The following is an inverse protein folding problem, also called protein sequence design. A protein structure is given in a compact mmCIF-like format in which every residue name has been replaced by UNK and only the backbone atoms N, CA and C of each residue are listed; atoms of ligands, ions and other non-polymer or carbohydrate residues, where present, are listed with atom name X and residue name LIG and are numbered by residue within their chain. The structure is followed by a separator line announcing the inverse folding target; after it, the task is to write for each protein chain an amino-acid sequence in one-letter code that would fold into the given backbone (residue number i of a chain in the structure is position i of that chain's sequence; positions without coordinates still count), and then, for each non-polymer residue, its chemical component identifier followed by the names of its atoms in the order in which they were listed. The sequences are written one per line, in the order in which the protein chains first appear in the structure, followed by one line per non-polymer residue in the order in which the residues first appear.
data_IF_724503559290
#
_entry.id   IF_724503559290
#
_cell.length_a   1.000
_cell.length_b   1.000
_cell.length_c   1.000
_cell.angle_alpha   90.00
_cell.angle_beta   90.00
_cell.angle_gamma   90.00
#
_symmetry.space_group_name_H-M   'P 1'
#
loop_
_entity.id
_entity.type
_entity.pdbx_description
1 polymer ?
#
# COMPACT_ATOMS: atom_id res chain seq x y z
N UNK A 1 26.18 5.34 35.79
CA UNK A 1 27.02 6.18 35.27
C UNK A 1 26.67 6.63 33.93
N UNK A 2 25.89 7.91 33.72
CA UNK A 2 25.61 8.72 32.27
C UNK A 2 25.03 7.88 31.68
N UNK A 3 23.46 8.57 32.05
CA UNK A 3 22.65 8.80 30.48
C UNK A 3 23.27 9.93 30.07
N UNK A 4 22.89 10.23 28.66
CA UNK A 4 22.89 11.60 27.54
C UNK A 4 21.64 11.98 27.32
N UNK A 5 21.30 12.80 28.04
CA UNK A 5 19.53 12.89 27.42
C UNK A 5 20.12 14.39 26.00
N UNK A 6 19.63 14.50 24.74
CA UNK A 6 19.73 15.46 24.12
C UNK A 6 18.49 16.05 24.19
N UNK A 7 18.32 17.33 25.13
CA UNK A 7 17.45 18.41 25.06
C UNK A 7 17.34 19.72 23.86
N UNK A 8 16.74 19.56 23.14
CA UNK A 8 16.39 20.49 22.45
C UNK A 8 15.14 21.11 22.39
N UNK A 9 14.99 22.33 22.79
CA UNK A 9 13.89 23.24 23.30
C UNK A 9 14.10 24.82 22.54
N UNK A 10 13.28 24.71 21.06
CA UNK A 10 12.66 26.23 21.20
C UNK A 10 13.15 27.15 20.25
N UNK A 11 12.76 27.72 19.56
CA UNK A 11 12.39 29.12 18.97
C UNK A 11 11.21 29.02 17.97
N UNK A 12 10.16 29.81 18.36
CA UNK A 12 9.23 30.29 17.69
C UNK A 12 9.57 31.64 17.28
N UNK A 13 8.97 32.05 15.83
CA UNK A 13 9.17 33.06 15.24
C UNK A 13 7.88 33.22 14.49
N UNK A 14 6.95 33.84 15.21
CA UNK A 14 5.88 34.25 14.42
C UNK A 14 6.30 35.74 13.53
N UNK A 15 5.96 36.16 12.23
CA UNK A 15 6.00 37.49 11.48
C UNK A 15 4.34 37.30 10.67
N UNK A 16 3.18 37.90 11.20
CA UNK A 16 2.60 38.87 10.73
C UNK A 16 3.01 39.98 10.07
N UNK A 17 3.02 40.34 8.87
CA UNK A 17 2.92 41.81 8.32
C UNK A 17 1.52 41.90 7.34
N UNK A 18 0.57 43.08 7.74
CA UNK A 18 -0.44 42.83 7.20
C UNK A 18 -0.30 43.94 6.03
N UNK A 19 -1.15 43.44 5.09
CA UNK A 19 -1.89 44.87 4.01
C UNK A 19 -1.30 45.50 2.93
N UNK A 20 -2.10 45.49 1.83
CA UNK A 20 -3.04 46.52 1.26
C UNK A 20 -2.36 46.71 -0.63
N UNK A 21 -2.79 47.12 -1.18
CA UNK A 21 -2.56 47.74 -2.74
C UNK A 21 -3.23 47.13 -3.32
N UNK A 22 -4.25 47.37 -3.87
CA UNK A 22 -4.69 47.13 -5.72
C UNK A 22 -4.13 48.02 -6.31
N UNK A 23 -3.99 47.67 -7.89
CA UNK A 23 -4.50 48.88 -8.95
C UNK A 23 -3.96 49.06 -9.86
N UNK A 24 -4.03 48.81 -10.79
CA UNK A 24 -4.21 49.47 -12.40
C UNK A 24 -2.82 49.75 -13.38
N UNK A 25 -3.09 48.98 -14.35
CA UNK A 25 -3.42 48.97 -15.89
C UNK A 25 -1.77 49.68 -16.69
N UNK A 26 -1.31 49.45 -17.70
CA UNK A 26 -0.83 48.86 -18.82
C UNK A 26 0.66 49.64 -19.38
N UNK A 27 1.24 49.09 -19.98
CA UNK A 27 1.30 49.01 -21.67
C UNK A 27 2.52 50.19 -22.06
N UNK A 28 3.69 49.76 -22.32
CA UNK A 28 3.88 49.55 -23.57
C UNK A 28 5.25 49.04 -24.07
N UNK A 29 5.30 48.70 -25.00
CA UNK A 29 6.75 47.99 -25.63
C UNK A 29 7.79 49.22 -26.20
N UNK A 30 9.10 48.70 -25.93
CA UNK A 30 10.11 48.75 -27.15
C UNK A 30 11.41 47.87 -26.74
N UNK A 31 11.42 46.64 -27.51
CA UNK A 31 12.54 46.78 -28.53
C UNK A 31 14.31 46.75 -28.54
N UNK A 32 15.24 45.99 -28.50
CA UNK A 32 16.36 45.96 -28.67
C UNK A 32 17.03 44.26 -28.27
N UNK A 33 17.65 43.58 -28.94
CA UNK A 33 17.78 42.06 -28.82
C UNK A 33 19.81 41.84 -28.24
N UNK A 34 19.94 40.99 -27.68
CA UNK A 34 20.99 40.14 -27.91
C UNK A 34 21.23 38.63 -27.19
N UNK A 35 21.47 38.04 -27.77
CA UNK A 35 21.61 36.42 -27.77
C UNK A 35 23.08 36.55 -26.41
N UNK A 36 22.50 35.55 -25.39
CA UNK A 36 22.69 33.72 -24.98
C UNK A 36 24.36 34.10 -24.24
N UNK A 37 24.20 33.26 -23.21
CA UNK A 37 24.60 31.94 -22.77
C UNK A 37 24.63 31.70 -21.67
N UNK A 38 24.28 30.01 -21.50
CA UNK A 38 24.37 29.06 -20.43
C UNK A 38 23.97 29.76 -18.40
N UNK A 39 23.19 28.38 -17.82
CA UNK A 39 23.32 26.60 -18.32
C UNK A 39 22.32 26.49 -17.53
N UNK A 40 20.99 25.94 -18.40
CA UNK A 40 20.59 24.81 -17.02
C UNK A 40 21.12 23.24 -17.45
N UNK A 41 21.04 22.33 -16.37
CA UNK A 41 21.57 21.39 -15.69
C UNK A 41 20.54 20.17 -15.58
N UNK A 42 20.45 19.61 -16.56
CA UNK A 42 19.11 18.28 -17.26
C UNK A 42 19.50 16.98 -16.45
N UNK A 43 19.28 16.05 -15.91
CA UNK A 43 19.13 14.54 -16.35
C UNK A 43 17.62 13.97 -16.25
N UNK A 44 17.44 13.52 -17.61
CA UNK A 44 16.50 13.26 -17.74
C UNK A 44 17.33 11.70 -17.99
N UNK A 45 16.86 10.50 -17.43
CA UNK A 45 17.06 9.36 -18.11
C UNK A 45 16.06 8.52 -18.85
N UNK A 46 15.95 8.67 -20.28
CA UNK A 46 15.18 8.19 -20.72
C UNK A 46 16.28 6.10 -20.86
N UNK A 47 15.52 5.04 -20.81
CA UNK A 47 16.00 3.72 -21.34
C UNK A 47 15.48 3.39 -22.65
N UNK A 48 15.60 3.06 -23.81
CA UNK A 48 15.25 2.82 -24.83
C UNK A 48 14.51 1.53 -24.66
N UNK A 49 13.19 1.41 -25.09
CA UNK A 49 12.82 0.00 -25.55
C UNK A 49 13.32 -0.45 -27.14
N UNK A 50 13.51 -1.89 -26.80
CA UNK A 50 14.42 -2.86 -27.90
C UNK A 50 13.49 -3.88 -27.55
N UNK A 51 12.80 -4.23 -28.79
CA UNK A 51 11.56 -5.35 -28.77
C UNK A 51 12.38 -6.63 -28.90
N UNK A 52 12.56 -7.91 -28.80
CA UNK A 52 12.59 -9.02 -28.80
C UNK A 52 11.30 -9.65 -28.57
N UNK A 53 10.41 -10.61 -29.43
CA UNK A 53 9.60 -11.99 -29.12
C UNK A 53 10.35 -13.05 -29.03
N UNK A 54 10.13 -13.21 -27.79
CA UNK A 54 9.90 -14.67 -26.97
C UNK A 54 8.71 -15.10 -26.24
N UNK A 55 7.48 -16.02 -26.54
CA UNK A 55 7.35 -16.97 -25.92
C UNK A 55 6.10 -16.62 -24.86
N UNK A 56 4.83 -16.42 -24.93
CA UNK A 56 3.83 -16.41 -24.22
C UNK A 56 3.81 -17.85 -23.75
N UNK A 57 4.46 -18.49 -22.01
CA UNK A 57 3.84 -19.19 -21.68
C UNK A 57 3.23 -18.52 -19.99
N UNK A 58 2.11 -18.83 -20.52
CA UNK A 58 0.85 -18.52 -19.12
C UNK A 58 1.43 -19.26 -18.17
N UNK A 59 2.07 -19.25 -17.04
CA UNK A 59 2.36 -20.03 -15.69
C UNK A 59 1.20 -19.60 -15.03
N UNK A 60 0.14 -20.56 -14.27
CA UNK A 60 -0.89 -20.27 -14.14
C UNK A 60 0.03 -20.85 -12.15
N UNK A 61 0.39 -20.15 -11.55
CA UNK A 61 0.60 -20.42 -10.30
C UNK A 61 -0.87 -19.63 -9.33
N UNK A 62 -1.29 -20.35 -9.01
CA UNK A 62 -2.15 -20.17 -7.41
C UNK A 62 -1.19 -19.83 -6.23
N UNK A 63 -0.78 -18.27 -5.81
CA UNK A 63 -0.86 -18.23 -5.39
C UNK A 63 -2.04 -18.56 -4.09
N UNK A 64 -1.80 -19.27 -3.76
CA UNK A 64 -3.18 -19.53 -2.78
C UNK A 64 -3.51 -18.40 -1.17
N UNK A 65 -3.30 -17.07 -1.36
CA UNK A 65 -3.40 -16.13 -0.78
C UNK A 65 -4.45 -16.73 0.79
N UNK A 66 -3.72 -16.85 1.87
CA UNK A 66 -4.64 -17.36 2.93
C UNK A 66 -5.33 -16.31 3.50
N UNK A 67 -6.40 -15.47 2.28
CA UNK A 67 -7.78 -14.68 2.73
C UNK A 67 -8.61 -15.68 3.45
N UNK A 68 -9.22 -15.29 4.29
CA UNK A 68 -10.28 -15.87 4.98
C UNK A 68 -11.83 -15.79 3.99
N UNK A 69 -12.37 -17.19 3.55
CA UNK A 69 -12.92 -17.53 2.80
C UNK A 69 -14.56 -16.07 2.65
N UNK A 70 -14.38 -14.77 1.92
CA UNK A 70 -15.10 -13.94 1.80
C UNK A 70 -16.84 -14.75 1.83
N UNK A 71 -17.84 -13.83 2.52
CA UNK A 71 -19.04 -14.66 2.84
C UNK A 71 -19.87 -13.51 2.01
N UNK A 72 -20.62 -14.51 1.05
CA UNK A 72 -21.31 -13.93 0.35
C UNK A 72 -22.91 -13.61 1.29
N UNK A 73 -24.18 -13.15 0.26
CA UNK A 73 -25.32 -12.91 1.06
C UNK A 73 -25.69 -13.90 1.97
N UNK A 74 -24.74 -14.57 2.86
CA UNK A 74 -25.36 -15.43 3.87
C UNK A 74 -25.37 -15.10 5.58
N UNK A 75 -25.07 -15.40 6.30
CA UNK A 75 -24.95 -14.94 7.65
C UNK A 75 -23.88 -13.90 8.00
N UNK A 76 -23.61 -12.91 8.55
CA UNK A 76 -22.55 -12.10 8.38
C UNK A 76 -21.66 -12.83 9.66
N UNK A 77 -20.66 -12.96 9.35
CA UNK A 77 -19.59 -12.87 10.52
C UNK A 77 -19.52 -12.16 11.67
N UNK A 78 -19.68 -12.74 12.88
CA UNK A 78 -19.99 -12.17 14.24
C UNK A 78 -19.35 -11.09 14.53
N UNK A 79 -17.76 -10.95 13.60
CA UNK A 79 -16.97 -9.93 13.94
C UNK A 79 -17.25 -8.44 13.18
N UNK A 80 -17.73 -8.95 11.80
CA UNK A 80 -18.05 -7.99 10.97
C UNK A 80 -19.40 -7.14 11.33
N UNK A 81 -20.36 -8.41 11.80
CA UNK A 81 -21.49 -7.56 12.42
C UNK A 81 -21.24 -6.85 13.61
N UNK A 82 -20.11 -7.06 14.81
CA UNK A 82 -19.27 -6.15 15.78
C UNK A 82 -19.23 -5.07 15.04
N UNK A 83 -18.36 -5.23 14.36
CA UNK A 83 -17.44 -4.17 13.60
C UNK A 83 -18.65 -3.24 13.22
N UNK A 84 -19.61 -3.01 11.82
CA UNK A 84 -20.53 -2.52 11.45
C UNK A 84 -21.52 -2.09 12.74
N UNK A 85 -21.90 -2.99 13.60
CA UNK A 85 -22.66 -2.05 14.51
C UNK A 85 -22.17 -1.21 15.37
N UNK A 86 -20.77 -1.09 15.59
CA UNK A 86 -19.67 0.13 16.58
C UNK A 86 -19.31 1.63 15.48
N UNK A 87 -19.90 1.24 14.13
CA UNK A 87 -19.51 2.71 13.32
C UNK A 87 -20.98 4.01 13.28
N UNK A 88 -20.19 5.02 13.67
CA UNK A 88 -21.06 6.14 13.84
C UNK A 88 -22.18 6.11 12.66
N UNK A 89 -23.80 6.98 12.76
CA UNK A 89 -24.30 6.96 11.82
C UNK A 89 -23.58 7.11 10.42
N UNK A 90 -22.75 8.63 10.41
CA UNK A 90 -22.24 9.51 9.49
C UNK A 90 -21.16 8.30 8.99
N UNK A 91 -20.30 7.77 9.66
CA UNK A 91 -19.44 6.52 8.84
C UNK A 91 -20.23 5.25 8.27
N UNK A 92 -20.96 4.78 8.73
CA UNK A 92 -22.01 3.88 8.27
C UNK A 92 -22.24 4.23 6.95
N UNK A 93 -23.38 5.07 6.64
CA UNK A 93 -23.39 6.30 5.60
C UNK A 93 -22.24 6.70 4.73
N UNK A 94 -21.26 6.92 5.33
CA UNK A 94 -20.18 7.30 4.07
C UNK A 94 -19.18 6.31 3.55
N UNK A 95 -19.33 4.94 4.14
CA UNK A 95 -18.47 3.39 3.87
C UNK A 95 -19.88 3.15 3.41
N UNK A 96 -21.07 3.30 3.33
CA UNK A 96 -22.04 2.79 2.29
C UNK A 96 -21.93 3.53 0.98
N UNK A 97 -21.65 4.61 1.11
CA UNK A 97 -21.35 5.80 -0.06
C UNK A 97 -20.83 5.38 -1.07
N UNK A 98 -19.35 5.06 -0.53
CA UNK A 98 -18.20 4.52 -1.48
C UNK A 98 -18.06 2.32 -2.06
N UNK A 99 -18.96 1.54 -1.00
CA UNK A 99 -19.46 0.94 -1.44
C UNK A 99 -20.08 0.81 -2.50
N UNK A 100 -21.06 1.69 -2.86
CA UNK A 100 -22.25 1.79 -3.26
C UNK A 100 -21.71 2.13 -4.96
N UNK A 101 -20.85 3.45 -4.74
CA UNK A 101 -20.09 4.12 -5.88
C UNK A 101 -19.32 3.14 -6.73
N UNK A 102 -18.31 2.42 -5.99
CA UNK A 102 -17.85 1.59 -6.52
C UNK A 102 -18.38 0.16 -7.40
N UNK A 103 -19.14 -0.03 -6.65
CA UNK A 103 -20.41 -1.66 -7.08
C UNK A 103 -21.51 -1.12 -8.67
N UNK A 104 -21.75 0.21 -7.86
CA UNK A 104 -22.93 0.82 -9.33
C UNK A 104 -22.48 2.14 -10.18
N UNK A 105 -21.27 2.73 -10.17
CA UNK A 105 -20.74 3.22 -10.52
C UNK A 105 -19.83 3.38 -11.10
N UNK A 106 -18.54 2.50 -10.57
CA UNK A 106 -17.01 2.56 -11.15
C UNK A 106 -16.50 3.36 -10.08
N UNK A 107 -16.86 4.38 -9.96
CA UNK A 107 -15.59 5.25 -8.53
C UNK A 107 -15.51 4.90 -7.65
N UNK A 108 -14.29 5.54 -7.35
CA UNK A 108 -13.97 5.60 -6.10
C UNK A 108 -13.33 6.97 -5.42
N UNK A 109 -13.30 7.32 -4.38
CA UNK A 109 -13.21 8.62 -4.01
C UNK A 109 -12.25 9.75 -4.39
N UNK A 110 -11.02 9.21 -4.68
CA UNK A 110 -9.62 9.63 -5.64
C UNK A 110 -10.20 10.05 -7.09
N UNK A 111 -11.24 9.86 -7.37
CA UNK A 111 -11.85 10.00 -8.85
C UNK A 111 -10.97 9.31 -9.29
N UNK A 112 -9.91 8.46 -9.63
CA UNK A 112 -9.58 7.85 -10.14
C UNK A 112 -10.21 6.14 -10.71
N UNK A 113 -9.43 6.21 -12.04
CA UNK A 113 -9.95 4.57 -12.51
C UNK A 113 -8.98 3.63 -12.10
N UNK A 114 -9.40 2.44 -12.05
CA UNK A 114 -8.86 1.24 -11.73
C UNK A 114 -8.93 -0.33 -12.77
N UNK A 115 -9.20 0.44 -14.01
CA UNK A 115 -9.32 -0.52 -15.23
C UNK A 115 -10.19 -1.48 -15.18
N UNK A 116 -11.94 -0.68 -14.98
CA UNK A 116 -13.08 -1.07 -14.95
C UNK A 116 -13.41 -2.21 -15.86
N UNK A 117 -13.25 -3.43 -16.34
CA UNK A 117 -13.86 -4.08 -17.14
C UNK A 117 -15.24 -4.54 -17.65
N UNK A 118 -15.75 -4.19 -18.32
CA UNK A 118 -17.37 -4.50 -18.82
C UNK A 118 -17.60 -6.02 -19.53
N UNK A 119 -17.91 -6.57 -17.93
CA UNK A 119 -18.47 -7.92 -18.04
C UNK A 119 -18.06 -8.62 -17.37
N UNK A 120 -16.87 -7.92 -16.25
CA UNK A 120 -16.32 -8.55 -14.87
C UNK A 120 -17.54 -8.36 -13.89
N UNK A 121 -17.93 -9.64 -13.12
CA UNK A 121 -18.53 -9.64 -11.85
C UNK A 121 -18.03 -8.89 -10.35
N UNK A 122 -18.45 -7.54 -10.76
CA UNK A 122 -18.46 -6.65 -9.89
C UNK A 122 -18.38 -7.24 -8.20
N UNK A 123 -19.26 -8.19 -7.94
CA UNK A 123 -19.21 -8.43 -6.71
C UNK A 123 -18.53 -9.97 -6.23
N UNK A 124 -17.64 -10.31 -7.19
CA UNK A 124 -16.86 -10.93 -6.61
C UNK A 124 -15.15 -10.49 -6.00
N UNK A 125 -15.17 -8.71 -5.72
CA UNK A 125 -14.52 -7.99 -5.06
C UNK A 125 -15.11 -7.88 -3.38
N UNK A 126 -14.04 -7.98 -2.51
CA UNK A 126 -14.25 -8.00 -1.14
C UNK A 126 -14.09 -6.31 -0.44
N UNK A 127 -14.93 -6.51 0.09
CA UNK A 127 -14.57 -5.38 1.71
C UNK A 127 -14.88 -5.88 3.46
N UNK A 128 -14.22 -5.27 3.67
CA UNK A 128 -14.54 -5.43 5.62
C UNK A 128 -14.50 -4.04 6.04
N UNK A 129 -14.75 -4.36 7.65
CA UNK A 129 -14.75 -3.09 8.48
C UNK A 129 -13.94 -3.52 9.54
N UNK A 130 -13.16 -3.16 9.96
CA UNK A 130 -11.95 -3.59 10.53
C UNK A 130 -11.15 -2.49 11.09
N UNK A 131 -10.88 -2.49 12.24
CA UNK A 131 -9.31 -1.86 13.34
C UNK A 131 -8.29 -2.22 12.35
N UNK A 132 -7.74 -1.87 11.57
CA UNK A 132 -6.24 -2.64 11.22
C UNK A 132 -4.91 -2.16 11.74
N UNK A 133 -5.46 -0.90 11.87
CA UNK A 133 -4.24 -0.02 12.48
C UNK A 133 -3.67 0.11 14.27
N UNK A 134 -5.14 -0.99 14.48
CA UNK A 134 -4.96 -0.68 16.38
C UNK A 134 -5.61 0.70 16.85
N UNK A 135 -5.68 1.59 16.39
CA UNK A 135 -6.12 2.83 16.99
C UNK A 135 -7.87 2.99 17.75
N UNK A 136 -8.26 2.76 17.46
CA UNK A 136 -9.92 2.15 17.87
C UNK A 136 -10.84 2.80 17.35
N UNK A 137 -10.66 2.88 16.03
CA UNK A 137 -11.80 3.19 14.98
C UNK A 137 -11.93 2.18 14.16
N UNK A 138 -12.39 2.25 13.01
CA UNK A 138 -12.86 1.33 12.25
C UNK A 138 -13.04 1.40 10.63
N UNK A 139 -12.07 0.83 9.98
CA UNK A 139 -11.48 1.38 8.80
C UNK A 139 -12.72 0.51 7.36
N UNK A 140 -12.72 1.46 6.43
CA UNK A 140 -12.98 0.51 5.70
C UNK A 140 -12.21 -0.40 3.95
N UNK A 141 -11.81 -1.41 4.68
CA UNK A 141 -11.33 -2.09 3.33
C UNK A 141 -11.50 -2.64 2.05
N UNK A 142 -11.11 -2.57 1.21
CA UNK A 142 -11.85 -3.07 0.12
C UNK A 142 -10.60 -3.67 -0.77
N UNK A 143 -11.06 -4.69 -1.39
CA UNK A 143 -10.15 -5.63 -2.08
C UNK A 143 -10.40 -5.50 -3.51
N UNK A 144 -10.21 -4.86 -4.39
CA UNK A 144 -10.35 -4.75 -6.17
C UNK A 144 -9.89 -5.76 -6.99
N UNK A 145 -10.36 -6.70 -7.57
CA UNK A 145 -9.76 -7.58 -8.11
C UNK A 145 -10.06 -7.76 -9.36
N UNK A 146 -11.92 -7.46 -9.33
CA UNK A 146 -12.26 -7.77 -10.90
C UNK A 146 -11.45 -6.88 -12.31
N UNK A 147 -10.70 -6.66 -12.27
CA UNK A 147 -10.27 -5.54 -13.28
C UNK A 147 -8.52 -6.22 -13.85
N UNK A 148 -8.08 -6.02 -14.89
CA UNK A 148 -6.97 -6.51 -15.22
C UNK A 148 -5.32 -6.04 -14.10
N UNK A 149 -4.85 -7.24 -14.36
CA UNK A 149 -3.50 -7.58 -13.03
C UNK A 149 -3.18 -6.24 -12.67
N UNK A 150 -2.52 -4.99 -13.08
CA UNK A 150 -2.25 -3.38 -13.34
C UNK A 150 -3.51 -2.52 -12.57
N UNK A 151 -4.27 -3.16 -12.83
CA UNK A 151 -5.50 -2.21 -11.78
C UNK A 151 -6.02 -2.94 -10.28
N UNK A 152 -5.70 -4.01 -10.27
CA UNK A 152 -6.13 -4.78 -9.04
C UNK A 152 -5.09 -3.92 -7.72
N UNK A 153 -6.24 -3.76 -6.79
CA UNK A 153 -5.83 -3.05 -6.08
C UNK A 153 -6.61 -3.04 -4.60
N UNK A 154 -6.12 -2.75 -3.43
CA UNK A 154 -6.57 -2.81 -1.97
C UNK A 154 -6.46 -1.46 -1.48
N UNK A 155 -7.42 -0.78 -0.70
CA UNK A 155 -7.43 0.57 0.02
C UNK A 155 -8.06 0.14 1.48
N UNK A 156 -6.80 1.46 2.54
CA UNK A 156 -7.96 1.60 3.26
C UNK A 156 -8.46 3.04 3.45
N UNK A 157 -9.95 2.98 3.99
CA UNK A 157 -10.45 3.83 4.24
C UNK A 157 -10.69 4.94 5.96
N UNK A 158 -10.35 5.55 6.52
CA UNK A 158 -10.90 5.91 7.42
C UNK A 158 -11.75 7.21 6.97
N UNK A 159 -12.99 6.97 8.66
CA UNK A 159 -13.81 8.27 8.54
C UNK A 159 -13.23 9.66 8.94
N UNK A 160 -13.26 10.72 8.66
CA UNK A 160 -12.78 11.58 9.50
C UNK A 160 -14.05 12.58 10.17
N UNK A 161 -14.45 11.98 10.82
CA UNK A 161 -15.89 12.75 11.75
C UNK A 161 -15.45 14.54 11.61
N UNK A 162 -14.44 15.54 11.87
CA UNK A 162 -14.42 16.40 11.45
C UNK A 162 -14.65 17.38 10.22
N UNK A 163 -14.73 16.25 9.36
CA UNK A 163 -14.27 16.71 8.16
C UNK A 163 -15.58 16.19 7.02
N UNK A 164 -16.27 15.11 7.56
CA UNK A 164 -17.42 14.38 7.37
C UNK A 164 -17.28 13.90 5.64
N UNK A 165 -16.27 12.85 5.76
CA UNK A 165 -15.19 12.80 4.96
C UNK A 165 -14.39 11.25 4.66
N UNK A 166 -14.49 10.48 4.05
CA UNK A 166 -13.44 9.14 3.86
C UNK A 166 -12.08 9.82 3.59
N UNK A 167 -11.18 9.76 4.26
CA UNK A 167 -9.73 9.85 3.71
C UNK A 167 -9.31 8.31 3.75
N UNK A 168 -8.28 8.22 2.14
CA UNK A 168 -7.39 7.48 1.91
C UNK A 168 -6.18 6.97 3.03
N UNK A 169 -5.87 5.84 3.81
CA UNK A 169 -4.97 5.68 4.34
C UNK A 169 -3.67 4.48 3.73
N UNK A 170 -4.07 3.87 3.04
CA UNK A 170 -3.50 3.12 2.52
C UNK A 170 -3.95 2.59 0.79
N UNK A 171 -3.30 2.17 -0.21
CA UNK A 171 -3.26 2.15 -1.47
C UNK A 171 -2.06 1.42 -2.02
N UNK A 172 -2.65 -0.17 -1.80
CA UNK A 172 -1.24 -1.19 -3.29
C UNK A 172 -2.34 -2.04 -3.64
N UNK A 173 -1.04 -3.11 -4.34
CA UNK A 173 -1.58 -4.23 -4.98
C UNK A 173 -2.33 -5.34 -3.76
N UNK A 174 -3.63 -6.02 -4.02
CA UNK A 174 -4.21 -6.65 -2.96
C UNK A 174 -3.45 -8.06 -2.37
N UNK A 175 -2.67 -8.04 -2.11
CA UNK A 175 -1.95 -9.18 -1.86
C UNK A 175 -1.54 -8.62 -0.45
N UNK A 176 -2.40 -8.86 0.66
CA UNK A 176 -2.00 -8.08 1.93
C UNK A 176 -1.73 -9.07 3.07
N UNK A 177 -0.99 -8.54 3.76
CA UNK A 177 -1.20 -9.57 5.53
C UNK A 177 -0.97 -8.59 6.19
N UNK A 178 -1.91 -8.24 7.37
CA UNK A 178 -2.68 -7.35 8.27
C UNK A 178 -1.63 -7.97 9.63
N UNK A 179 -1.11 -6.75 10.19
CA UNK A 179 -0.64 -7.65 12.00
C UNK A 179 -1.17 -6.43 13.10
N UNK A 180 -1.38 -7.16 14.01
CA UNK A 180 -1.87 -6.58 15.20
C UNK A 180 -1.21 -5.26 15.99
N UNK A 181 0.02 -4.99 15.32
CA UNK A 181 0.98 -3.77 15.71
C UNK A 181 0.74 -2.93 14.63
N UNK A 182 0.07 -2.92 13.54
CA UNK A 182 -0.28 -1.92 12.43
C UNK A 182 0.66 -1.84 11.78
N UNK A 183 1.27 -3.53 11.06
CA UNK A 183 2.09 -3.51 10.10
C UNK A 183 1.28 -4.07 9.23
N UNK A 184 1.90 -4.11 7.68
CA UNK A 184 1.07 -4.82 6.69
C UNK A 184 2.59 -5.07 6.24
N UNK A 185 2.32 -6.36 5.72
CA UNK A 185 2.98 -7.02 4.25
C UNK A 185 2.40 -7.01 2.84
N UNK A 186 2.61 -6.30 2.14
CA UNK A 186 2.09 -6.13 0.70
C UNK A 186 2.64 -7.09 -0.57
N UNK A 187 2.84 -8.36 -0.83
CA UNK A 187 3.80 -9.07 -1.36
C UNK A 187 3.31 -7.81 -3.01
N UNK A 188 4.31 -8.35 -3.83
CA UNK A 188 4.45 -7.94 -5.17
C UNK A 188 3.16 -8.58 -6.51
N UNK A 189 2.72 -7.22 -7.59
CA UNK A 189 2.20 -8.71 -8.35
C UNK A 189 2.83 -9.52 -9.11
N UNK A 190 3.99 -9.14 -9.20
CA UNK A 190 5.13 -10.23 -9.44
C UNK A 190 6.20 -10.61 -9.22
N UNK A 191 6.99 -11.74 -9.12
CA UNK A 191 8.39 -12.35 -8.30
C UNK A 191 9.01 -11.89 -9.92
N UNK A 192 9.47 -11.16 -9.89
CA UNK A 192 10.59 -10.99 -11.07
C UNK A 192 12.52 -11.03 -10.31
N UNK A 193 12.30 -11.34 -9.40
CA UNK A 193 13.75 -11.68 -8.36
C UNK A 193 14.48 -12.46 -8.55
N UNK A 194 15.38 -12.66 -8.07
CA UNK A 194 15.63 -14.42 -7.76
C UNK A 194 15.51 -15.37 -6.76
N UNK A 195 14.42 -14.55 -5.74
CA UNK A 195 13.85 -15.45 -4.56
C UNK A 195 12.94 -16.68 -5.33
N UNK A 196 12.73 -17.47 -6.45
CA UNK A 196 11.80 -17.87 -6.97
C UNK A 196 10.79 -18.38 -6.35
N UNK A 197 9.99 -19.58 -6.19
CA UNK A 197 9.03 -20.50 -5.63
C UNK A 197 9.20 -19.95 -4.00
N UNK A 198 10.01 -20.34 -3.57
CA UNK A 198 9.99 -20.19 -2.10
C UNK A 198 10.34 -19.05 -1.05
N UNK A 199 10.32 -17.76 -2.03
CA UNK A 199 10.38 -16.45 -1.27
C UNK A 199 9.55 -15.12 -2.01
N UNK A 200 8.64 -15.37 -2.04
CA UNK A 200 7.56 -14.11 -3.26
C UNK A 200 8.28 -12.46 -1.89
N UNK A 201 9.02 -11.55 -3.05
CA UNK A 201 8.91 -10.32 -2.47
C UNK A 201 7.64 -9.32 -2.27
N UNK A 202 8.18 -8.84 -1.31
CA UNK A 202 7.13 -7.81 -0.59
C UNK A 202 7.56 -6.49 0.04
N UNK A 203 7.10 -5.56 0.50
CA UNK A 203 7.00 -3.88 0.79
C UNK A 203 6.23 -4.03 1.97
N UNK A 204 6.98 -3.99 3.34
CA UNK A 204 6.44 -4.05 4.40
C UNK A 204 6.43 -2.56 4.72
N UNK A 205 4.87 -2.14 5.48
CA UNK A 205 4.29 -0.63 5.60
C UNK A 205 4.44 -0.79 7.28
N UNK A 206 4.15 0.31 8.05
CA UNK A 206 4.38 0.54 9.07
C UNK A 206 3.05 1.84 9.40
N UNK A 207 2.08 1.98 10.01
CA UNK A 207 1.00 3.03 10.65
C UNK A 207 1.80 3.39 11.02
N UNK A 208 1.83 5.47 10.65
CA UNK A 208 2.22 6.13 11.24
C UNK A 208 0.81 7.14 12.06
N UNK A 209 0.87 7.32 13.14
CA UNK A 209 -0.24 8.12 13.58
C UNK A 209 -0.29 9.40 13.43
N UNK A 210 1.01 9.88 13.26
CA UNK A 210 1.03 11.61 12.68
C UNK A 210 0.26 11.96 11.99
N UNK A 211 0.43 10.98 10.66
CA UNK A 211 0.24 11.39 9.55
C UNK A 211 -1.44 10.69 9.33
N UNK A 212 -1.71 9.63 10.15
CA UNK A 212 -2.98 8.93 10.11
C UNK A 212 -2.89 8.04 8.68
N UNK A 213 -1.60 7.39 8.03
CA UNK A 213 -1.30 6.95 6.99
C UNK A 213 -1.00 5.46 7.48
N UNK A 214 -0.73 4.44 6.39
CA UNK A 214 0.43 3.67 6.12
C UNK A 214 2.17 4.26 5.85
N UNK A 215 3.19 3.69 6.43
CA UNK A 215 4.00 4.12 5.24
C UNK A 215 4.62 3.01 4.93
N UNK A 216 5.83 3.37 3.94
CA UNK A 216 6.68 2.16 3.63
C UNK A 216 7.62 2.04 4.34
N UNK A 217 8.06 0.96 5.03
CA UNK A 217 9.05 0.94 5.72
C UNK A 217 10.20 0.11 5.35
N UNK A 218 10.29 -0.78 4.53
CA UNK A 218 11.40 -1.89 4.16
C UNK A 218 10.94 -2.70 3.12
N UNK A 219 11.69 -2.81 1.40
CA UNK A 219 11.03 -3.31 0.82
C UNK A 219 12.13 -4.67 0.96
N UNK A 220 11.49 -6.16 0.40
CA UNK A 220 12.12 -7.18 0.58
C UNK A 220 12.11 -8.24 -0.63
N UNK A 221 13.56 -8.49 -0.74
CA UNK A 221 13.71 -9.59 -1.87
C UNK A 221 14.46 -10.43 -1.53
N UNK A 222 14.66 -11.66 -2.29
CA UNK A 222 15.88 -12.65 -2.02
C UNK A 222 16.23 -13.33 -3.31
N UNK A 223 17.53 -14.19 -3.15
CA UNK A 223 18.13 -14.91 -4.12
C UNK A 223 17.75 -16.33 -3.41
N UNK A 224 17.14 -17.17 -4.15
CA UNK A 224 17.52 -18.82 -3.93
C UNK A 224 18.72 -18.84 -4.88
N UNK A 225 19.71 -19.77 -4.73
CA UNK A 225 21.11 -20.04 -5.38
C UNK A 225 20.41 -20.82 -6.60
N UNK A 226 19.39 -21.53 -6.01
CA UNK A 226 18.66 -22.35 -6.91
C UNK A 226 18.22 -22.16 -8.14
N UNK A 227 17.59 -21.08 -8.17
CA UNK A 227 17.12 -20.83 -9.16
C UNK A 227 18.50 -19.78 -10.57
N UNK A 228 19.11 -19.19 -10.07
CA UNK A 228 20.22 -19.01 -10.70
C UNK A 228 21.98 -18.82 -9.88
N UNK A 229 22.92 -19.11 -10.27
CA UNK A 229 24.11 -18.93 -9.93
C UNK A 229 25.00 -17.42 -9.97
N UNK A 230 24.14 -16.49 -11.07
CA UNK A 230 24.52 -15.73 -11.08
C UNK A 230 23.27 -14.73 -11.62
N UNK A 231 23.28 -13.10 -11.45
CA UNK A 231 22.25 -12.19 -11.32
C UNK A 231 22.65 -12.15 -12.81
N UNK A 232 21.43 -10.30 -13.27
CA UNK A 232 21.38 -10.42 -14.77
C UNK A 232 22.70 -9.31 -14.61
N UNK A 233 23.37 -9.18 -13.74
CA UNK A 233 24.51 -8.35 -14.00
C UNK A 233 25.97 -8.85 -14.28
N UNK A 234 25.64 -10.12 -14.00
CA UNK A 234 26.64 -11.28 -14.08
C UNK A 234 27.35 -11.63 -12.89
N UNK A 235 27.16 -10.91 -11.81
CA UNK A 235 27.57 -11.15 -10.31
C UNK A 235 27.61 -12.53 -9.89
N UNK A 236 28.01 -13.20 -8.92
CA UNK A 236 28.07 -14.59 -8.66
C UNK A 236 26.97 -14.70 -7.03
N UNK A 237 26.31 -15.69 -6.72
CA UNK A 237 25.82 -15.74 -5.91
C UNK A 237 26.48 -15.52 -4.28
N UNK A 238 26.66 -14.87 -3.60
CA UNK A 238 27.32 -14.41 -2.58
C UNK A 238 27.58 -15.63 -1.49
N UNK A 239 27.97 -16.70 -1.54
CA UNK A 239 28.40 -17.87 -0.83
C UNK A 239 28.84 -17.59 0.84
N UNK A 240 29.70 -15.93 0.82
CA UNK A 240 30.44 -15.92 1.70
C UNK A 240 29.43 -15.05 2.68
N UNK A 241 28.04 -14.57 2.32
CA UNK A 241 26.84 -14.50 3.37
C UNK A 241 26.01 -15.59 3.76
N UNK A 242 25.51 -16.60 2.59
CA UNK A 242 24.74 -17.85 3.09
C UNK A 242 25.79 -18.82 4.24
N UNK A 243 26.32 -18.20 5.36
CA UNK A 243 26.83 -19.04 6.62
C UNK A 243 25.76 -20.14 6.99
N UNK A 244 24.32 -19.98 6.64
CA UNK A 244 23.67 -20.63 7.21
C UNK A 244 23.35 -22.26 6.27
N UNK A 245 24.08 -21.57 5.05
CA UNK A 245 23.81 -22.62 4.00
C UNK A 245 22.37 -23.22 3.78
N UNK A 246 21.45 -22.02 3.46
CA UNK A 246 20.56 -22.35 3.68
C UNK A 246 20.12 -22.16 1.70
N UNK A 247 21.40 -21.45 1.13
CA UNK A 247 21.09 -21.64 -0.70
C UNK A 247 19.89 -20.22 -0.82
N UNK A 248 19.92 -19.49 0.56
CA UNK A 248 19.45 -18.04 -0.27
C UNK A 248 19.51 -17.26 0.61
N UNK A 249 19.93 -16.12 0.39
CA UNK A 249 20.57 -14.47 0.67
C UNK A 249 19.51 -13.86 1.08
N UNK A 250 18.98 -12.75 1.63
CA UNK A 250 17.31 -11.82 1.37
C UNK A 250 18.29 -10.09 1.68
N UNK A 251 17.71 -9.63 0.67
CA UNK A 251 17.68 -8.24 0.45
C UNK A 251 16.89 -7.65 1.58
N UNK A 252 17.07 -6.87 2.07
CA UNK A 252 16.82 -5.68 3.24
C UNK A 252 16.60 -4.28 2.95
N UNK A 253 16.02 -3.59 2.10
CA UNK A 253 16.01 -2.27 1.50
C UNK A 253 15.45 -1.12 2.15
N UNK A 254 15.80 -0.27 3.24
CA UNK A 254 14.63 0.61 3.81
C UNK A 254 14.31 1.71 2.76
N UNK A 255 13.32 1.70 2.81
CA UNK A 255 12.33 2.66 2.31
C UNK A 255 13.15 4.17 1.82
N UNK A 256 13.70 4.38 0.62
CA UNK A 256 14.18 5.51 0.08
C UNK A 256 15.69 5.32 0.26
N UNK A 257 16.31 4.09 0.00
CA UNK A 257 17.66 3.36 0.73
C UNK A 257 17.53 2.97 -0.91
N UNK A 258 19.33 2.81 -1.51
CA UNK A 258 19.08 2.00 -2.26
C UNK A 258 19.66 0.47 -1.81
N UNK A 259 19.10 -0.48 -2.58
CA UNK A 259 19.88 -2.19 -1.82
C UNK A 259 21.01 -2.20 -1.86
N UNK A 260 21.05 -2.46 -0.47
CA UNK A 260 21.94 -3.04 0.13
C UNK A 260 22.95 -4.10 -0.22
N UNK A 261 23.93 -4.90 0.78
CA UNK A 261 24.87 -5.93 0.80
C UNK A 261 23.31 -7.30 1.54
N UNK A 262 23.09 -7.94 0.72
CA UNK A 262 22.29 -8.99 1.35
C UNK A 262 22.96 -9.53 2.88
N UNK A 263 21.47 -10.31 3.26
CA UNK A 263 21.94 -10.87 4.53
C UNK A 263 21.63 -12.25 4.69
N UNK A 264 22.14 -13.12 5.41
CA UNK A 264 21.98 -14.24 5.71
C UNK A 264 20.11 -14.67 6.59
N UNK A 265 19.97 -15.74 6.04
CA UNK A 265 19.03 -16.38 7.06
C UNK A 265 18.66 -16.25 8.19
N UNK A 266 19.86 -16.15 9.00
CA UNK A 266 19.37 -15.87 10.90
C UNK A 266 19.11 -14.29 10.88
N UNK A 267 20.00 -13.88 10.08
CA UNK A 267 19.81 -12.71 10.19
C UNK A 267 18.42 -11.52 9.54
N UNK A 268 17.91 -12.26 8.64
CA UNK A 268 16.48 -12.05 8.03
C UNK A 268 15.87 -12.21 9.20
N UNK A 269 15.99 -13.62 9.81
CA UNK A 269 14.52 -14.27 10.87
C UNK A 269 14.66 -13.12 12.12
N UNK A 270 15.95 -12.85 12.69
CA UNK A 270 16.00 -11.89 13.78
C UNK A 270 15.53 -10.28 13.40
N UNK A 271 15.38 -9.89 11.66
CA UNK A 271 14.65 -8.55 11.39
C UNK A 271 13.36 -8.94 11.43
N UNK A 272 12.74 -9.88 11.14
CA UNK A 272 11.24 -9.91 10.90
C UNK A 272 10.67 -10.49 12.35
N UNK A 273 11.58 -10.84 13.35
CA UNK A 273 11.26 -11.62 14.87
C UNK A 273 10.86 -9.64 15.16
N UNK A 274 12.21 -8.82 14.85
CA UNK A 274 11.97 -7.64 15.19
C UNK A 274 11.35 -6.45 15.61
N UNK A 275 10.20 -6.47 13.87
CA UNK A 275 9.16 -5.53 14.02
C UNK A 275 8.12 -6.52 14.15
N UNK A 276 7.77 -7.86 14.26
CA UNK A 276 6.86 -8.61 14.60
C UNK A 276 6.75 -8.58 16.06
N UNK A 277 7.79 -8.64 17.20
CA UNK A 277 7.87 -8.28 18.23
C UNK A 277 6.49 -9.27 19.31
N UNK A 278 6.23 -10.36 18.00
CA UNK A 278 5.14 -11.28 18.98
C UNK A 278 3.93 -10.98 18.30
N UNK A 279 3.61 -9.57 17.57
CA UNK A 279 2.20 -9.90 16.72
C UNK A 279 1.88 -10.66 16.00
N UNK A 280 0.50 -10.81 15.95
CA UNK A 280 0.22 -12.06 15.26
C UNK A 280 -1.09 -11.12 13.91
N UNK A 281 -0.86 -12.28 13.02
CA UNK A 281 -1.63 -11.68 11.81
C UNK A 281 -3.05 -11.60 12.12
N UNK A 282 -3.50 -10.74 11.69
CA UNK A 282 -5.20 -10.66 11.65
C UNK A 282 -6.18 -11.18 10.69
N UNK A 283 -7.62 -12.02 11.13
CA UNK A 283 -8.43 -12.64 10.54
C UNK A 283 -9.44 -11.43 10.33
N UNK A 284 -8.86 -11.02 8.91
CA UNK A 284 -9.97 -9.98 8.28
C UNK A 284 -11.67 -10.59 7.71
N UNK A 285 -12.65 -10.42 8.25
CA UNK A 285 -13.71 -10.90 8.02
C UNK A 285 -14.49 -10.20 6.67
N UNK A 286 -13.36 -10.59 5.79
CA UNK A 286 -13.86 -10.42 4.05
C UNK A 286 -15.68 -10.38 3.81
N UNK A 287 -16.05 -9.77 3.12
CA UNK A 287 -17.70 -9.68 2.70
C UNK A 287 -17.39 -9.16 1.32
N UNK A 288 -18.50 -10.52 0.46
CA UNK A 288 -18.45 -10.11 -0.85
C UNK A 288 -19.01 -8.70 -1.05
N UNK A 289 -18.59 -8.33 -2.40
CA UNK A 289 -19.10 -6.63 -2.96
C UNK A 289 -20.38 -6.99 -3.00
N UNK A 290 -21.38 -7.71 -2.27
CA UNK A 290 -22.63 -7.71 -3.13
C UNK A 290 -23.66 -6.37 -2.66
N UNK A 291 -24.77 -6.09 -3.08
CA UNK A 291 -26.08 -5.21 -2.82
C UNK A 291 -26.15 -5.42 -1.74
N UNK A 292 -26.72 -6.92 -1.50
CA UNK A 292 -26.80 -7.33 -0.44
C UNK A 292 -25.98 -6.86 0.72
N UNK A 293 -24.63 -7.09 0.79
CA UNK A 293 -23.89 -6.57 2.06
C UNK A 293 -23.98 -5.26 2.11
N UNK A 294 -23.74 -4.76 0.89
CA UNK A 294 -23.40 -3.05 0.79
C UNK A 294 -24.65 -2.53 1.98
N UNK A 295 -25.60 -3.02 1.37
CA UNK A 295 -26.97 -2.19 2.33
C UNK A 295 -27.15 -2.83 3.46
N UNK A 296 -25.98 -4.01 4.13
CA UNK A 296 -25.83 -4.62 5.45
C UNK A 296 -24.95 -3.32 6.28
N UNK A 297 -24.04 -2.50 5.70
CA UNK A 297 -22.88 -1.81 6.77
C UNK A 297 -24.42 -0.39 6.55
N UNK A 298 -25.16 0.12 6.16
CA UNK A 298 -26.32 0.75 6.78
C UNK A 298 -27.13 0.61 7.23
N UNK A 299 -28.02 -0.78 7.42
CA UNK A 299 -28.80 -1.02 8.10
C UNK A 299 -28.22 -1.09 9.64
N UNK A 300 -28.70 -0.90 10.73
CA UNK A 300 -28.64 -1.10 12.07
C UNK A 300 -28.64 -2.63 12.04
N UNK A 301 -27.80 -3.20 13.11
CA UNK A 301 -28.93 -4.83 13.42
C UNK A 301 -29.51 -4.64 14.37
N UNK A 302 -30.92 -5.75 14.26
CA UNK A 302 -31.67 -5.94 15.09
C UNK A 302 -31.26 -6.23 16.27
N UNK A 303 -31.01 -5.15 17.51
CA UNK A 303 -30.79 -5.33 18.61
C UNK A 303 -32.08 -6.49 19.01
#
# INVERSE_FOLDING_TARGET
MNRKKYLATVLSGLLLLSAAGCGGTQAQEETGGTQAESAQSGTDAAQTEKTQDSGEQTEDIQGESAQGAATADGELPAEAEEAISSLSEEARSAYHSVLYDIYFNHLFPDEKSYGFLAGADISENEFAIYDVDQDGSQELLIAYTTTDEAGKTAFIYDFVSALDMVREEFIEYPMLTFYDNGYIEAGLSHNQGLGGESFWPYTLYQYDSESDTYVAASHVDAWDRSVSGTDAEGNEFPEEIDVSGAGTVYYITPDGEDTGEPVDQAEYDAWVDSWKDGAQELEIPWLKLTDGNINRVKQQPAG
#
